data_IF_016721930197
#
_entry.id   IF_016721930197
#
_cell.length_a   1.000
_cell.length_b   1.000
_cell.length_c   1.000
_cell.angle_alpha   90.00
_cell.angle_beta   90.00
_cell.angle_gamma   90.00
#
_symmetry.space_group_name_H-M   'P 1'
#
loop_
_entity.id
_entity.type
_entity.pdbx_description
1 polymer ?
#
# COMPACT_ATOMS: atom_id res chain seq x y z
N UNK A 1 22.53 -11.84 -18.61
CA UNK A 1 22.92 -10.86 -17.74
C UNK A 1 21.44 -10.67 -16.76
N UNK A 2 20.48 -11.05 -16.93
CA UNK A 2 19.11 -10.45 -16.31
C UNK A 2 19.57 -10.53 -15.00
N UNK A 3 19.60 -11.86 -14.37
CA UNK A 3 19.84 -12.89 -13.17
C UNK A 3 20.45 -11.85 -12.48
N UNK A 4 21.73 -11.07 -12.16
CA UNK A 4 22.37 -9.71 -11.46
C UNK A 4 21.75 -8.96 -11.67
N UNK A 5 21.26 -8.58 -12.63
CA UNK A 5 20.55 -7.01 -11.90
C UNK A 5 19.08 -7.02 -11.76
N UNK A 6 18.66 -8.12 -11.57
CA UNK A 6 17.63 -7.95 -10.67
C UNK A 6 17.86 -8.32 -9.40
N UNK A 7 19.34 -8.83 -9.18
CA UNK A 7 19.24 -9.42 -7.39
C UNK A 7 19.77 -8.28 -6.96
N UNK A 8 20.69 -7.43 -7.83
CA UNK A 8 21.52 -6.48 -6.69
C UNK A 8 20.27 -4.82 -7.01
N UNK A 9 19.51 -4.92 -7.96
CA UNK A 9 18.02 -3.80 -8.29
C UNK A 9 17.47 -3.78 -6.66
N UNK A 10 16.89 -5.57 -6.43
CA UNK A 10 16.28 -6.06 -5.22
C UNK A 10 17.05 -5.50 -4.01
N UNK A 11 18.49 -5.73 -3.59
CA UNK A 11 19.00 -5.09 -2.41
C UNK A 11 18.68 -3.64 -2.13
N UNK A 12 18.82 -3.08 -3.29
CA UNK A 12 19.04 -1.37 -2.86
C UNK A 12 17.76 -0.85 -2.57
N UNK A 13 16.46 -1.55 -2.93
CA UNK A 13 15.37 -0.51 -3.18
C UNK A 13 14.35 -1.58 -1.74
N UNK A 14 14.73 -3.06 -1.90
CA UNK A 14 13.47 -3.57 -0.66
C UNK A 14 14.21 -3.37 0.97
N UNK A 15 13.18 -2.85 1.63
CA UNK A 15 13.72 -3.03 3.07
C UNK A 15 12.80 -4.31 3.88
N UNK A 16 13.69 -4.58 4.76
CA UNK A 16 13.49 -6.20 5.39
C UNK A 16 12.95 -5.38 6.75
N UNK A 17 11.69 -5.67 7.27
CA UNK A 17 11.17 -4.98 8.87
C UNK A 17 11.02 -6.08 9.47
N UNK A 18 11.47 -6.27 10.72
CA UNK A 18 10.50 -7.03 11.95
C UNK A 18 9.54 -6.66 12.41
N UNK A 19 8.46 -7.23 12.59
CA UNK A 19 7.44 -6.79 13.36
C UNK A 19 7.24 -7.71 14.44
N UNK A 20 6.64 -7.23 15.46
CA UNK A 20 6.06 -7.95 16.74
C UNK A 20 4.50 -7.91 16.95
N UNK A 21 3.92 -8.95 17.08
CA UNK A 21 2.75 -8.98 18.09
C UNK A 21 2.20 -7.83 18.69
N UNK A 22 1.44 -6.98 18.08
CA UNK A 22 0.66 -5.88 18.75
C UNK A 22 1.13 -4.35 17.86
N UNK A 23 2.52 -4.63 17.00
CA UNK A 23 3.07 -3.82 16.34
C UNK A 23 1.62 -2.96 15.46
N UNK A 24 1.71 -1.92 15.26
CA UNK A 24 1.49 -0.66 14.28
C UNK A 24 2.20 -0.42 12.73
N UNK A 25 1.94 -1.06 12.00
CA UNK A 25 2.67 -1.33 10.66
C UNK A 25 2.24 0.20 9.75
N UNK A 26 1.12 0.86 9.84
CA UNK A 26 0.63 2.25 9.46
C UNK A 26 -0.74 2.24 10.40
N UNK A 27 -1.54 3.60 10.41
CA UNK A 27 -2.76 3.55 10.85
C UNK A 27 -3.90 4.92 9.70
N UNK A 28 -4.59 5.22 9.94
CA UNK A 28 -5.36 5.76 9.05
C UNK A 28 -4.74 7.25 9.08
N UNK A 29 -5.00 7.96 7.77
CA UNK A 29 -4.47 9.14 7.50
C UNK A 29 -3.08 9.33 7.67
N UNK A 30 -1.99 8.05 7.65
CA UNK A 30 -0.37 7.96 7.33
C UNK A 30 0.07 8.38 6.03
N UNK A 31 0.55 9.07 5.90
CA UNK A 31 1.60 8.96 4.17
C UNK A 31 1.69 7.58 3.59
N UNK A 32 1.17 6.90 2.61
CA UNK A 32 1.79 5.44 1.93
C UNK A 32 2.67 6.21 1.09
N UNK A 33 4.08 5.30 1.39
CA UNK A 33 5.40 5.61 0.91
C UNK A 33 6.09 4.41 0.07
N UNK A 34 5.25 3.05 1.11
CA UNK A 34 5.98 2.04 0.90
C UNK A 34 4.88 1.41 0.52
N UNK A 35 4.73 0.21 -0.39
CA UNK A 35 4.06 -1.52 -0.49
C UNK A 35 4.86 -2.00 0.43
N UNK A 36 3.99 -3.21 0.84
CA UNK A 36 4.29 -4.12 2.05
C UNK A 36 4.35 -5.65 1.70
N UNK A 37 5.33 -6.16 1.44
CA UNK A 37 5.20 -7.93 0.78
C UNK A 37 5.20 -8.73 2.47
N UNK A 38 4.29 -9.29 2.91
CA UNK A 38 4.10 -10.25 4.18
C UNK A 38 5.09 -11.33 3.47
N UNK A 39 6.29 -11.73 4.15
CA UNK A 39 7.26 -12.86 4.70
C UNK A 39 7.02 -13.42 5.14
N UNK A 40 6.64 -13.30 6.70
CA UNK A 40 6.44 -14.15 7.49
C UNK A 40 6.07 -13.39 8.81
N UNK A 41 4.79 -14.42 9.39
CA UNK A 41 3.47 -13.85 10.42
C UNK A 41 2.27 -13.46 9.58
N UNK A 42 1.56 -12.80 10.75
CA UNK A 42 0.29 -12.35 10.09
C UNK A 42 -0.30 -11.44 10.50
N UNK A 43 -0.71 -10.49 9.89
CA UNK A 43 -1.39 -9.05 10.09
C UNK A 43 -2.83 -9.20 9.83
N UNK A 44 -3.71 -8.03 10.76
CA UNK A 44 -4.96 -7.61 10.37
C UNK A 44 -4.67 -6.09 10.16
N UNK A 45 -5.83 -6.09 8.36
CA UNK A 45 -6.19 -4.28 7.95
C UNK A 45 -7.65 -4.85 8.30
N UNK A 46 -7.49 -3.51 9.44
CA UNK A 46 -8.78 -3.14 9.75
C UNK A 46 -9.12 -1.63 8.93
N UNK A 47 -10.31 -1.93 7.77
CA UNK A 47 -10.76 -0.72 7.51
C UNK A 47 -11.34 0.43 8.28
N UNK A 48 -10.55 1.50 8.59
CA UNK A 48 -11.08 2.16 9.47
C UNK A 48 -12.27 3.35 8.95
N UNK A 49 -13.40 3.11 8.66
CA UNK A 49 -15.16 3.39 8.61
C UNK A 49 -15.17 4.10 9.81
N UNK A 50 -14.55 4.65 10.25
CA UNK A 50 -15.20 5.80 11.02
C UNK A 50 -15.67 6.65 10.09
N UNK A 51 -17.17 6.90 10.63
CA UNK A 51 -18.43 8.05 9.54
C UNK A 51 -17.54 9.44 9.43
N UNK A 52 -16.30 10.00 9.75
CA UNK A 52 -16.16 10.93 10.22
C UNK A 52 -14.51 11.43 8.91
N UNK A 53 -14.52 10.19 8.51
CA UNK A 53 -13.63 10.10 7.02
C UNK A 53 -13.82 10.77 6.11
N UNK A 54 -15.50 11.11 5.68
CA UNK A 54 -16.20 11.60 4.82
C UNK A 54 -15.63 13.14 4.63
N UNK A 55 -14.62 14.10 5.51
CA UNK A 55 -14.11 15.12 5.58
C UNK A 55 -12.79 15.46 5.16
N UNK A 56 -12.04 14.02 4.90
CA UNK A 56 -10.82 14.13 4.72
C UNK A 56 -10.49 14.52 3.06
N UNK A 57 -10.64 15.93 3.20
CA UNK A 57 -11.02 16.84 1.61
C UNK A 57 -9.51 16.87 1.40
N UNK A 58 -9.03 17.09 -0.14
CA UNK A 58 -7.47 16.94 -0.28
C UNK A 58 -6.53 17.73 0.49
N UNK A 59 -5.88 16.78 1.40
CA UNK A 59 -4.79 17.59 1.85
C UNK A 59 -3.96 18.16 0.77
N UNK A 60 -4.08 19.71 1.61
CA UNK A 60 -3.21 20.43 0.49
C UNK A 60 -2.15 20.82 1.13
N UNK A 61 -1.52 19.56 0.12
CA UNK A 61 0.10 19.19 -0.14
C UNK A 61 0.42 20.49 -0.55
N UNK A 62 1.65 21.53 -0.23
CA UNK A 62 2.37 22.51 -0.33
C UNK A 62 3.12 21.66 -2.04
N UNK A 63 3.01 23.08 -2.70
CA UNK A 63 3.25 22.77 -4.15
C UNK A 63 4.74 21.46 -4.19
N UNK A 64 4.17 20.10 -4.29
CA UNK A 64 5.33 19.31 -5.03
C UNK A 64 4.44 18.46 -6.07
N UNK A 65 4.80 19.50 -7.44
CA UNK A 65 4.01 19.05 -8.57
C UNK A 65 4.80 17.63 -9.16
N UNK A 66 4.33 16.81 -9.19
CA UNK A 66 4.57 15.46 -9.92
C UNK A 66 3.45 14.77 -10.64
N UNK A 67 4.02 15.13 -12.29
CA UNK A 67 3.01 14.25 -13.55
C UNK A 67 3.20 12.85 -13.29
N UNK A 68 2.37 12.31 -12.62
CA UNK A 68 2.19 11.03 -13.15
C UNK A 68 1.38 10.17 -13.99
N UNK A 69 1.87 10.27 -15.00
CA UNK A 69 0.56 9.05 -16.10
C UNK A 69 0.18 7.94 -15.11
N UNK A 70 -1.35 7.97 -15.93
CA UNK A 70 -1.87 7.10 -15.26
C UNK A 70 -2.36 6.02 -15.86
N UNK A 71 -1.80 4.82 -15.10
CA UNK A 71 -1.69 3.40 -15.39
C UNK A 71 -2.56 2.59 -14.86
N UNK A 72 -3.20 1.21 -15.41
CA UNK A 72 -4.45 0.94 -14.75
C UNK A 72 -4.02 -0.75 -13.88
N UNK A 73 -3.91 -1.01 -12.53
CA UNK A 73 -3.80 -2.25 -11.97
C UNK A 73 -4.89 -2.96 -11.27
N UNK A 74 -5.15 -4.08 -11.12
CA UNK A 74 -6.42 -4.82 -10.57
C UNK A 74 -6.45 -6.01 -10.12
N UNK A 75 -5.40 -6.04 -9.80
CA UNK A 75 -4.88 -7.68 -8.64
C UNK A 75 -5.22 -8.05 -7.40
N UNK A 76 -4.72 -7.70 -6.22
CA UNK A 76 -5.04 -7.26 -5.01
C UNK A 76 -6.00 -6.07 -4.92
N UNK A 77 -5.82 -4.52 -5.67
CA UNK A 77 -6.94 -3.98 -5.50
C UNK A 77 -8.28 -4.67 -5.66
N UNK A 78 -8.45 -5.61 -6.60
CA UNK A 78 -9.87 -6.43 -6.76
C UNK A 78 -10.55 -6.92 -5.26
N UNK A 79 -9.78 -7.93 -4.37
CA UNK A 79 -10.29 -7.79 -3.06
C UNK A 79 -11.05 -6.66 -2.07
N UNK A 80 -10.08 -5.47 -2.55
CA UNK A 80 -9.68 -4.60 -1.61
C UNK A 80 -11.16 -3.42 -2.02
N UNK A 81 -11.19 -3.50 -3.62
CA UNK A 81 -12.39 -2.78 -4.55
C UNK A 81 -13.45 -3.42 -4.20
N UNK A 82 -13.76 -4.16 -4.09
CA UNK A 82 -15.09 -5.43 -3.57
C UNK A 82 -15.64 -4.87 -2.67
N UNK A 83 -14.63 -4.35 -1.67
CA UNK A 83 -15.01 -4.52 -0.05
C UNK A 83 -15.14 -2.92 -0.25
N UNK A 84 -14.84 -1.80 -0.78
CA UNK A 84 -15.36 -1.24 -0.78
C UNK A 84 -16.38 -0.03 -1.89
N UNK A 85 -16.82 -1.07 -2.86
CA UNK A 85 -18.03 -1.04 -3.42
C UNK A 85 -18.77 -1.15 -2.67
N UNK A 86 -18.81 -2.85 -1.77
CA UNK A 86 -20.48 -3.13 -1.10
C UNK A 86 -20.50 -2.06 -0.05
N UNK A 87 -18.99 -1.39 0.67
CA UNK A 87 -19.46 -0.52 1.84
C UNK A 87 -19.91 0.84 1.24
N UNK A 88 -20.02 1.50 0.18
CA UNK A 88 -20.46 2.39 -0.30
C UNK A 88 -22.13 2.31 -0.79
N UNK A 89 -22.56 0.84 -0.77
CA UNK A 89 -24.10 0.53 -1.71
C UNK A 89 -24.77 0.81 -0.24
N UNK A 90 -23.84 -0.19 1.23
CA UNK A 90 -24.50 0.05 2.10
C UNK A 90 -25.04 1.23 3.12
N UNK A 91 -24.51 2.18 2.77
CA UNK A 91 -23.88 3.42 3.47
C UNK A 91 -24.95 4.75 3.83
N UNK A 92 -26.33 4.42 3.02
CA UNK A 92 -27.56 5.10 3.24
C UNK A 92 -28.35 4.67 4.41
N UNK A 93 -28.36 3.58 4.94
CA UNK A 93 -29.18 3.39 5.88
C UNK A 93 -28.99 3.75 7.03
N UNK A 94 -27.99 4.37 7.66
CA UNK A 94 -27.40 4.76 8.86
C UNK A 94 -27.41 3.27 9.81
N UNK A 95 -27.30 2.26 9.00
CA UNK A 95 -26.75 1.03 10.03
C UNK A 95 -25.18 1.03 10.66
N UNK A 96 -24.96 0.69 11.41
CA UNK A 96 -23.65 0.32 12.21
C UNK A 96 -22.56 -0.66 11.53
N UNK A 97 -21.90 0.36 10.53
CA UNK A 97 -20.86 0.01 9.74
C UNK A 97 -19.97 -0.87 10.87
N UNK A 98 -20.14 -2.40 10.31
CA UNK A 98 -19.25 -3.44 11.38
C UNK A 98 -18.02 -2.84 10.58
N UNK A 99 -16.85 -3.02 11.41
CA UNK A 99 -15.66 -2.57 11.58
C UNK A 99 -14.81 -4.13 10.36
N UNK A 100 -14.66 -3.69 8.98
CA UNK A 100 -14.46 -5.07 8.21
C UNK A 100 -13.03 -5.44 8.68
N UNK A 101 -12.64 -6.53 8.98
CA UNK A 101 -11.54 -7.15 9.65
C UNK A 101 -10.95 -7.63 8.75
N UNK A 102 -9.75 -7.49 7.67
CA UNK A 102 -9.40 -8.38 6.47
C UNK A 102 -7.67 -8.78 7.05
N UNK A 103 -7.74 -9.91 7.09
CA UNK A 103 -6.48 -10.61 7.43
C UNK A 103 -5.49 -11.23 6.20
N UNK A 104 -4.57 -10.85 6.85
CA UNK A 104 -3.16 -10.48 5.57
C UNK A 104 -2.44 -12.20 5.83
N UNK A 105 -1.71 -12.33 5.36
CA UNK A 105 -1.44 -13.41 5.67
C UNK A 105 0.47 -13.77 4.44
N UNK A 106 0.93 -14.53 5.15
CA UNK A 106 2.46 -14.75 4.34
C UNK A 106 2.33 -14.79 2.36
N UNK A 107 3.00 -13.72 1.86
CA UNK A 107 2.61 -14.03 0.17
C UNK A 107 1.73 -12.65 -0.18
N UNK A 108 0.63 -12.27 0.83
CA UNK A 108 0.01 -10.99 0.38
C UNK A 108 0.66 -9.59 0.08
N UNK A 109 -0.21 -9.06 -0.31
CA UNK A 109 1.06 -7.39 -0.44
C UNK A 109 -0.41 -6.33 0.08
N UNK A 110 -0.02 -5.22 0.48
CA UNK A 110 -0.45 -4.19 0.84
C UNK A 110 0.09 -2.98 0.45
N UNK A 111 -1.22 -2.31 0.74
CA UNK A 111 -0.36 -0.31 -0.08
C UNK A 111 0.38 -0.21 -1.35
N UNK A 112 0.32 -1.39 -2.50
CA UNK A 112 0.24 -0.94 -3.95
C UNK A 112 0.29 0.17 -4.43
N UNK A 113 -0.77 0.94 -4.16
CA UNK A 113 -1.02 2.39 -4.64
C UNK A 113 -0.25 3.29 -4.35
N UNK A 114 0.43 2.99 -3.35
CA UNK A 114 1.17 3.89 -2.76
C UNK A 114 2.86 4.49 -3.34
N UNK A 115 2.89 3.01 -4.55
CA UNK A 115 4.30 3.47 -5.28
C UNK A 115 3.84 4.69 -6.49
N UNK A 116 2.56 4.57 -6.96
CA UNK A 116 2.26 5.04 -8.44
C UNK A 116 1.38 6.64 -7.89
N UNK A 117 0.64 6.71 -6.73
CA UNK A 117 0.01 7.64 -6.04
C UNK A 117 0.28 8.01 -4.78
N UNK A 118 -0.17 9.49 -5.18
CA UNK A 118 0.05 10.47 -3.83
C UNK A 118 -1.26 9.62 -2.80
N UNK A 119 -0.46 8.43 -2.10
CA UNK A 119 -1.70 8.20 -1.27
C UNK A 119 -1.43 8.37 0.34
N UNK A 120 -3.07 7.83 1.01
CA UNK A 120 -3.12 8.14 2.29
C UNK A 120 -3.83 7.01 2.92
N UNK A 121 -3.57 6.18 3.73
CA UNK A 121 -3.85 5.08 4.51
C UNK A 121 -5.37 5.17 4.88
N UNK A 122 -6.66 4.95 4.28
CA UNK A 122 -7.80 4.67 5.14
C UNK A 122 -8.34 3.79 5.82
N UNK A 123 -6.88 2.90 6.31
CA UNK A 123 -7.48 1.79 6.96
C UNK A 123 -5.76 1.92 8.27
N UNK A 124 -6.27 1.00 9.52
CA UNK A 124 -4.58 0.61 10.26
C UNK A 124 -4.33 -0.97 9.97
N UNK A 125 -3.63 -1.39 9.49
CA UNK A 125 -2.45 -2.59 9.62
C UNK A 125 -2.06 -2.70 11.02
N UNK A 126 -2.36 -3.56 11.79
CA UNK A 126 -1.37 -4.45 12.83
C UNK A 126 -1.13 -5.62 13.04
N UNK A 127 0.00 -6.21 13.21
CA UNK A 127 0.68 -7.50 13.36
C UNK A 127 0.09 -8.02 14.87
N UNK A 128 -0.78 -9.31 13.97
CA UNK A 128 -1.45 -10.15 15.00
C UNK A 128 -0.56 -11.46 15.47
N UNK A 129 0.75 -11.60 14.74
CA UNK A 129 1.75 -12.51 15.08
C UNK A 129 3.28 -11.65 14.83
N UNK A 130 4.43 -11.94 15.67
CA UNK A 130 5.72 -12.14 15.38
C UNK A 130 5.79 -11.88 13.48
N UNK A 131 6.47 -11.68 12.94
CA UNK A 131 6.58 -11.62 11.46
C UNK A 131 7.76 -10.64 10.92
N UNK A 132 7.73 -10.75 9.78
CA UNK A 132 8.58 -10.15 8.75
C UNK A 132 7.87 -9.62 7.65
N UNK A 133 8.34 -8.18 7.05
CA UNK A 133 7.61 -7.81 5.82
C UNK A 133 9.04 -7.55 5.20
N UNK A 134 9.13 -7.41 3.79
CA UNK A 134 9.26 -6.83 2.82
C UNK A 134 8.72 -5.50 1.98
N UNK A 135 9.26 -4.48 2.25
CA UNK A 135 9.35 -2.86 1.79
C UNK A 135 9.55 -2.95 0.58
N UNK A 136 8.77 -2.40 -0.44
CA UNK A 136 9.34 -1.45 -1.32
C UNK A 136 8.93 -0.23 -1.46
N UNK A 137 9.85 1.09 -1.48
CA UNK A 137 9.32 2.40 -0.99
C UNK A 137 9.71 2.70 -2.37
N UNK A 138 8.24 4.07 -2.84
CA UNK A 138 8.15 5.05 -4.06
C UNK A 138 9.16 5.62 -4.32
N UNK A 139 9.84 6.00 -3.44
CA UNK A 139 11.70 6.63 -4.22
C UNK A 139 13.21 5.55 -4.55
N UNK A 140 12.79 4.30 -4.07
CA UNK A 140 13.97 3.59 -4.09
C UNK A 140 12.98 3.05 -5.61
N UNK A 141 12.44 2.74 -5.80
CA UNK A 141 10.89 2.36 -7.52
C UNK A 141 11.61 3.32 -8.33
N UNK A 142 11.72 4.69 -7.97
CA UNK A 142 11.72 5.74 -9.24
C UNK A 142 12.98 5.77 -9.76
N UNK A 143 14.12 5.74 -8.47
CA UNK A 143 15.57 5.77 -8.79
C UNK A 143 15.77 4.32 -9.94
N UNK A 144 15.12 3.59 -9.51
CA UNK A 144 15.18 2.42 -10.00
C UNK A 144 15.01 2.13 -11.90
N UNK A 145 13.34 2.79 -11.72
CA UNK A 145 13.01 3.15 -12.95
C UNK A 145 13.65 3.95 -14.20
N UNK A 146 14.08 4.94 -13.35
CA UNK A 146 15.02 6.24 -14.10
C UNK A 146 16.79 5.75 -14.28
N UNK A 147 17.41 4.76 -13.45
CA UNK A 147 18.38 4.25 -13.66
C UNK A 147 18.36 2.98 -15.14
N UNK A 148 17.21 2.72 -15.17
CA UNK A 148 17.06 1.00 -16.47
C UNK A 148 16.73 1.50 -17.60
N UNK A 149 15.75 3.13 -17.58
CA UNK A 149 14.71 3.45 -18.42
C UNK A 149 15.34 3.16 -19.89
N UNK A 150 16.76 3.58 -19.93
CA UNK A 150 17.46 3.23 -21.45
C UNK A 150 17.33 2.00 -21.76
N UNK A 151 17.89 0.74 -21.12
CA UNK A 151 17.95 -0.61 -20.73
C UNK A 151 16.72 -1.28 -21.39
N UNK A 152 15.02 -0.64 -21.00
CA UNK A 152 14.09 -1.79 -21.04
C UNK A 152 13.02 -1.07 -22.09
N UNK A 153 14.18 0.84 -22.46
CA UNK A 153 12.48 1.10 -23.61
C UNK A 153 11.47 1.29 -22.65
N UNK A 154 11.27 1.83 -21.67
CA UNK A 154 10.42 2.24 -20.98
C UNK A 154 9.99 3.54 -21.44
N UNK A 155 8.76 3.53 -22.72
CA UNK A 155 7.92 4.92 -22.99
C UNK A 155 7.04 5.34 -21.50
N UNK A 156 7.12 6.50 -21.74
CA UNK A 156 6.52 7.50 -20.79
C UNK A 156 4.93 8.56 -21.21
#
# INVERSE_FOLDING_TARGET
>A
LGKRVFTTMCSDTLRVHNVMRGDCVFEVGDEGTCMHVISKGQLEYNLGLSRNIMYLGPSRRSSRQSNRGRGTLASAASSIASLLNSVWENASDGSIVREEVSLVRMGDYVSEASLWLDWTHVGTLHAISDGQLVSICDTGLQQLVLRYREVYQIAC
#
